data_IF_098031574992
#
_entry.id   IF_098031574992
#
_cell.length_a   1.000
_cell.length_b   1.000
_cell.length_c   1.000
_cell.angle_alpha   90.00
_cell.angle_beta   90.00
_cell.angle_gamma   90.00
#
_symmetry.space_group_name_H-M   'P 1'
#
loop_
_entity.id
_entity.type
_entity.pdbx_description
1 polymer ?
#
# COMPACT_ATOMS: atom_id res chain seq x y z
N UNK A 1 14.33 -7.35 16.10
CA UNK A 1 13.16 -7.79 16.36
C UNK A 1 13.36 -9.02 17.25
N UNK A 2 12.28 -9.16 18.46
CA UNK A 2 11.93 -10.24 18.89
C UNK A 2 11.21 -11.33 18.05
N UNK A 3 11.82 -12.51 18.31
CA UNK A 3 11.10 -13.46 17.09
C UNK A 3 9.52 -13.75 16.88
N UNK A 4 8.97 -13.48 17.87
CA UNK A 4 7.80 -13.11 17.91
C UNK A 4 7.15 -11.81 16.98
N UNK A 5 7.52 -11.06 17.31
CA UNK A 5 7.13 -9.78 16.62
C UNK A 5 7.31 -9.52 14.84
N UNK A 6 8.76 -10.38 14.52
CA UNK A 6 9.08 -10.39 13.57
C UNK A 6 7.96 -11.63 12.17
N UNK A 7 8.15 -12.93 13.42
CA UNK A 7 6.38 -13.74 12.95
C UNK A 7 5.30 -13.01 12.83
N UNK A 8 4.70 -12.51 13.15
CA UNK A 8 3.70 -11.48 12.96
C UNK A 8 4.11 -10.26 11.83
N UNK A 9 5.04 -9.63 11.69
CA UNK A 9 5.41 -8.92 10.51
C UNK A 9 5.35 -9.47 10.08
N UNK A 10 6.29 -10.93 9.06
CA UNK A 10 6.33 -11.57 7.92
C UNK A 10 4.78 -12.36 7.56
N UNK A 11 4.25 -12.95 8.84
CA UNK A 11 2.64 -13.18 8.30
C UNK A 11 1.93 -12.40 7.77
N UNK A 12 1.88 -10.87 8.47
CA UNK A 12 1.28 -9.68 7.78
C UNK A 12 1.63 -9.28 6.33
N UNK A 13 2.94 -9.40 6.45
CA UNK A 13 3.37 -9.11 5.25
C UNK A 13 3.35 -10.41 3.75
N UNK A 14 3.38 -11.51 4.00
CA UNK A 14 2.72 -12.53 3.75
C UNK A 14 1.05 -12.49 2.59
N UNK A 15 0.46 -12.03 3.89
CA UNK A 15 -1.12 -11.94 3.70
C UNK A 15 -1.41 -10.84 2.45
N UNK A 16 -1.16 -10.14 3.00
CA UNK A 16 -0.50 -8.13 2.31
C UNK A 16 -0.56 -8.46 0.87
N UNK A 17 1.12 -9.15 0.81
CA UNK A 17 1.54 -9.01 -0.46
C UNK A 17 0.53 -10.70 -1.45
N UNK A 18 -0.12 -11.61 -0.64
CA UNK A 18 -0.26 -12.49 -1.48
C UNK A 18 -1.82 -12.18 -1.82
N UNK A 19 -2.49 -11.35 -1.18
CA UNK A 19 -3.51 -10.48 -1.66
C UNK A 19 -3.12 -9.68 -2.45
N UNK A 20 -3.19 -8.61 -2.73
CA UNK A 20 -2.42 -8.16 -4.18
C UNK A 20 -2.26 -8.70 -5.09
N UNK A 21 -1.36 -10.18 -5.08
CA UNK A 21 -0.62 -10.74 -6.03
C UNK A 21 -2.07 -11.34 -6.86
N UNK A 22 -2.51 -12.38 -5.94
CA UNK A 22 -4.11 -13.14 -6.29
C UNK A 22 -4.56 -11.77 -7.02
N UNK A 23 -4.81 -10.67 -6.39
CA UNK A 23 -5.81 -9.75 -7.28
C UNK A 23 -5.65 -9.17 -8.47
N UNK A 24 -3.94 -9.03 -8.51
CA UNK A 24 -3.46 -8.62 -9.85
C UNK A 24 -3.46 -9.45 -11.39
N UNK A 25 -3.01 -10.53 -10.72
CA UNK A 25 -2.49 -11.68 -11.75
C UNK A 25 -3.83 -12.71 -11.94
N UNK A 26 -4.97 -12.82 -11.19
CA UNK A 26 -5.92 -14.02 -10.88
C UNK A 26 -7.18 -12.89 -11.14
N UNK A 27 -7.77 -12.55 -9.72
CA UNK A 27 -8.90 -12.14 -9.75
C UNK A 27 -9.10 -10.69 -10.49
N UNK A 28 -8.47 -10.15 -11.14
CA UNK A 28 -8.52 -8.92 -11.97
C UNK A 28 -8.83 -9.01 -13.53
N UNK A 29 -7.65 -10.13 -13.81
CA UNK A 29 -8.03 -10.28 -15.39
C UNK A 29 -9.41 -11.63 -15.38
N UNK A 30 -9.66 -12.20 -14.24
CA UNK A 30 -10.87 -13.13 -14.42
C UNK A 30 -12.40 -12.32 -14.34
N UNK A 31 -12.10 -10.84 -13.89
CA UNK A 31 -13.49 -10.03 -14.01
C UNK A 31 -13.54 -9.07 -15.04
N UNK A 32 -12.35 -8.81 -16.40
CA UNK A 32 -12.40 -8.20 -17.33
C UNK A 32 -12.30 -9.11 -18.76
N UNK A 33 -12.20 -10.52 -18.10
CA UNK A 33 -12.10 -11.49 -19.48
C UNK A 33 -12.99 -11.49 -19.88
N UNK A 34 -13.32 -12.47 -21.23
CA UNK A 34 -14.14 -12.60 -22.19
C UNK A 34 -15.64 -13.82 -21.88
N UNK A 35 -14.71 -14.80 -20.55
CA UNK A 35 -15.43 -15.76 -20.15
C UNK A 35 -16.62 -14.57 -19.34
N UNK A 36 -16.30 -13.99 -18.31
CA UNK A 36 -17.19 -13.20 -17.61
C UNK A 36 -17.79 -12.55 -18.55
N UNK A 37 -17.24 -11.70 -19.63
CA UNK A 37 -18.22 -11.16 -20.06
C UNK A 37 -19.63 -11.75 -20.80
N UNK A 38 -19.00 -12.93 -20.98
CA UNK A 38 -20.30 -13.67 -21.64
C UNK A 38 -21.03 -14.43 -20.49
N UNK A 39 -20.96 -14.36 -19.47
CA UNK A 39 -21.96 -14.73 -18.37
C UNK A 39 -22.81 -13.18 -17.66
N UNK A 40 -21.90 -11.86 -17.67
CA UNK A 40 -22.16 -10.69 -17.32
C UNK A 40 -21.68 -9.62 -17.83
N UNK A 41 -22.61 -9.39 -18.44
CA UNK A 41 -22.31 -8.19 -19.33
C UNK A 41 -22.27 -7.04 -18.78
N UNK A 42 -21.75 -5.80 -19.58
CA UNK A 42 -21.57 -4.53 -18.84
C UNK A 42 -23.09 -3.63 -18.71
N UNK A 43 -23.55 -2.77 -17.50
CA UNK A 43 -22.10 -2.29 -16.56
C UNK A 43 -21.80 -3.27 -15.48
N UNK A 44 -22.53 -4.41 -15.49
CA UNK A 44 -23.14 -5.23 -13.91
C UNK A 44 -21.75 -6.14 -13.11
N UNK A 45 -21.10 -6.45 -14.72
CA UNK A 45 -19.57 -6.76 -14.02
C UNK A 45 -18.37 -5.67 -13.75
N UNK A 46 -18.48 -4.83 -14.35
CA UNK A 46 -17.71 -3.32 -13.68
C UNK A 46 -18.19 -3.14 -12.11
N UNK A 47 -19.83 -3.04 -11.72
CA UNK A 47 -19.73 -3.25 -10.46
C UNK A 47 -19.44 -4.08 -9.88
N UNK A 48 -19.77 -5.48 -9.74
CA UNK A 48 -18.71 -6.47 -9.11
C UNK A 48 -17.06 -6.28 -9.03
N UNK A 49 -16.98 -6.10 -9.84
CA UNK A 49 -15.24 -5.59 -10.08
C UNK A 49 -14.62 -4.78 -8.93
N UNK A 50 -15.75 -3.32 -8.81
CA UNK A 50 -15.53 -2.26 -8.38
C UNK A 50 -15.76 -2.42 -6.38
N UNK A 51 -16.44 -3.83 -6.67
CA UNK A 51 -16.66 -4.28 -5.10
C UNK A 51 -15.81 -4.99 -4.79
N UNK A 52 -15.08 -5.26 -5.35
CA UNK A 52 -13.90 -6.43 -4.61
C UNK A 52 -12.57 -5.50 -4.45
N UNK A 53 -12.85 -4.81 -5.24
CA UNK A 53 -11.36 -3.72 -5.39
C UNK A 53 -11.85 -2.99 -4.16
N UNK A 54 -13.11 -2.53 -4.03
CA UNK A 54 -12.90 -1.60 -2.32
C UNK A 54 -12.68 -2.64 -1.42
N UNK A 55 -12.65 -4.21 -1.12
CA UNK A 55 -12.47 -5.25 0.34
C UNK A 55 -10.95 -5.23 0.07
N UNK A 56 -10.56 -5.31 -1.54
CA UNK A 56 -8.93 -5.49 -1.37
C UNK A 56 -8.70 -3.94 -0.73
N UNK A 57 -8.69 -2.68 -1.21
CA UNK A 57 -8.34 -1.48 -0.26
C UNK A 57 -8.66 -1.52 1.22
N UNK A 58 -9.91 -1.97 1.46
CA UNK A 58 -10.03 -2.18 3.00
C UNK A 58 -8.77 -3.38 3.55
N UNK A 59 -8.40 -4.10 2.94
CA UNK A 59 -7.48 -4.96 3.62
C UNK A 59 -6.23 -4.61 3.64
N UNK A 60 -5.96 -3.79 2.24
CA UNK A 60 -4.47 -3.26 2.49
C UNK A 60 -4.49 -2.04 3.59
N UNK A 61 -5.23 -1.59 3.76
CA UNK A 61 -5.59 -0.37 4.67
C UNK A 61 -5.50 -1.22 6.41
N UNK A 62 -5.79 -2.14 6.09
CA UNK A 62 -5.69 -2.81 7.34
C UNK A 62 -4.48 -3.67 7.48
N UNK A 63 -3.47 -4.25 6.71
CA UNK A 63 -2.33 -4.59 6.56
C UNK A 63 -1.08 -3.00 6.76
N UNK A 64 -1.76 -2.53 6.29
CA UNK A 64 -0.63 -1.82 6.17
C UNK A 64 -0.55 -0.64 7.99
N UNK A 65 -1.91 -0.39 8.55
CA UNK A 65 -1.97 -0.37 9.47
C UNK A 65 -1.52 -0.95 10.75
N UNK A 66 -1.80 -2.33 10.64
CA UNK A 66 -1.16 -4.20 11.46
C UNK A 66 0.91 -3.42 11.13
N UNK A 67 1.33 -3.57 9.80
CA UNK A 67 2.79 -3.29 9.62
C UNK A 67 3.33 -2.14 10.32
N UNK A 68 2.79 -0.85 10.37
CA UNK A 68 2.92 0.95 11.01
C UNK A 68 2.78 0.41 12.42
N UNK A 69 1.98 -0.41 13.11
CA UNK A 69 1.73 -0.73 14.44
C UNK A 69 2.94 -1.55 15.02
N UNK A 70 3.00 -2.28 14.42
CA UNK A 70 4.25 -3.80 14.45
C UNK A 70 5.77 -2.80 14.79
N UNK A 71 6.08 -1.52 13.49
CA UNK A 71 7.30 -1.26 13.34
C UNK A 71 6.76 0.01 14.71
N UNK A 72 6.49 0.67 15.08
CA UNK A 72 6.04 1.42 16.29
C UNK A 72 6.22 0.70 17.31
N UNK A 73 5.87 -0.56 17.86
CA UNK A 73 6.35 -1.12 18.64
C UNK A 73 7.45 -1.67 18.94
N UNK A 74 8.28 -2.44 17.74
CA UNK A 74 9.88 -2.22 17.87
C UNK A 74 10.82 -1.00 17.92
N UNK A 75 10.30 0.10 17.86
CA UNK A 75 10.88 1.05 17.99
C UNK A 75 10.86 1.66 19.36
N UNK A 76 9.80 1.53 20.03
CA UNK A 76 9.32 1.70 21.25
C UNK A 76 10.46 0.89 22.17
N UNK A 77 10.18 -0.53 21.92
CA UNK A 77 10.68 -1.56 22.36
C UNK A 77 12.35 -1.57 22.68
N UNK A 78 13.06 -1.15 21.39
CA UNK A 78 14.40 -1.36 21.04
C UNK A 78 15.13 0.04 21.14
N UNK A 79 14.62 1.45 21.23
CA UNK A 79 14.95 2.75 21.57
C UNK A 79 16.35 2.86 20.11
N UNK A 80 16.02 2.30 18.96
CA UNK A 80 16.66 1.80 17.60
C UNK A 80 15.63 2.99 16.68
N UNK A 81 16.49 3.47 16.20
CA UNK A 81 15.93 4.58 15.20
C UNK A 81 15.42 3.12 14.11
N UNK A 82 14.35 3.09 13.49
CA UNK A 82 14.06 2.21 12.47
C UNK A 82 14.44 2.44 11.37
N UNK A 83 15.26 1.94 10.33
CA UNK A 83 15.59 2.44 9.04
C UNK A 83 14.10 3.25 8.10
N UNK A 84 14.73 4.45 8.01
CA UNK A 84 13.31 5.37 7.74
C UNK A 84 12.96 5.00 6.59
N UNK A 85 13.34 4.72 5.82
CA UNK A 85 13.41 3.78 4.51
C UNK A 85 12.15 3.15 4.71
N UNK A 86 11.78 1.88 5.71
CA UNK A 86 11.16 1.33 5.71
C UNK A 86 9.45 1.64 6.57
N UNK A 87 9.91 2.32 7.31
CA UNK A 87 8.41 3.08 7.73
C UNK A 87 7.86 4.00 6.50
N UNK A 88 9.27 5.14 5.88
CA UNK A 88 8.76 5.87 4.51
C UNK A 88 7.88 5.05 3.38
N UNK A 89 8.15 3.66 3.53
CA UNK A 89 7.95 2.81 2.67
C UNK A 89 6.68 2.11 2.92
N UNK A 90 6.50 1.82 4.33
CA UNK A 90 5.18 0.97 4.43
C UNK A 90 3.94 2.16 4.73
N UNK A 91 4.15 3.77 5.07
CA UNK A 91 3.83 4.63 5.45
C UNK A 91 3.14 5.16 3.47
N UNK A 92 3.72 5.30 3.06
CA UNK A 92 3.53 5.98 1.62
C UNK A 92 2.52 4.36 0.79
N UNK A 93 2.74 3.23 0.99
CA UNK A 93 1.77 1.58 0.99
C UNK A 93 0.78 2.15 1.24
N UNK A 94 0.02 2.64 2.82
CA UNK A 94 -0.69 2.78 3.62
C UNK A 94 -1.17 3.71 3.08
N UNK A 95 -0.55 5.10 2.95
CA UNK A 95 -1.30 6.35 1.96
C UNK A 95 -1.56 6.22 0.60
N UNK A 96 -1.28 5.51 -0.33
CA UNK A 96 -1.68 4.92 -2.03
C UNK A 96 -3.27 4.59 -1.66
N UNK A 97 -3.35 3.23 -0.51
CA UNK A 97 -4.52 2.96 -0.17
C UNK A 97 -5.10 3.62 0.64
N UNK A 98 -5.29 4.45 1.28
CA UNK A 98 -6.01 5.41 1.57
C UNK A 98 -6.93 6.33 0.51
N UNK A 99 -5.64 7.22 -0.23
CA UNK A 99 -5.85 7.66 -1.51
C UNK A 99 -7.09 7.12 -2.49
N UNK A 100 -6.70 5.85 -2.57
CA UNK A 100 -7.16 4.93 -4.06
C UNK A 100 -8.51 4.37 -2.87
N UNK A 101 -8.71 4.44 -2.01
CA UNK A 101 -10.19 3.94 -1.35
C UNK A 101 -11.34 5.20 -1.13
N UNK A 102 -10.37 6.09 -0.70
CA UNK A 102 -11.20 7.21 -0.45
C UNK A 102 -12.05 8.49 -1.06
N UNK A 103 -11.03 8.49 -1.88
CA UNK A 103 -10.69 9.17 -3.78
C UNK A 103 -10.86 9.11 -4.87
N UNK A 104 -9.83 7.58 -5.35
CA UNK A 104 -9.84 7.25 -6.99
C UNK A 104 -11.11 6.52 -6.85
N UNK A 105 -11.56 5.52 -6.10
CA UNK A 105 -12.54 4.94 -6.27
C UNK A 105 -13.70 5.25 -6.87
N UNK A 106 -14.26 6.50 -5.71
CA UNK A 106 -15.67 7.16 -5.83
C UNK A 106 -15.65 8.10 -7.11
N UNK A 107 -14.41 8.35 -7.71
CA UNK A 107 -14.47 9.44 -8.74
C UNK A 107 -14.26 8.51 -10.49
N UNK A 108 -13.93 7.71 -9.86
CA UNK A 108 -13.94 5.87 -10.76
C UNK A 108 -15.45 5.84 -11.19
N UNK A 109 -16.25 5.74 -9.91
CA UNK A 109 -17.95 4.95 -9.83
C UNK A 109 -18.29 6.01 -11.20
N UNK A 110 -18.37 7.53 -10.53
CA UNK A 110 -18.79 8.51 -10.90
C UNK A 110 -18.71 8.73 -12.09
N UNK A 111 -17.31 8.60 -13.28
CA UNK A 111 -17.31 8.35 -14.84
C UNK A 111 -18.40 7.28 -15.08
N UNK A 112 -18.24 6.19 -14.95
CA UNK A 112 -18.76 4.85 -14.97
C UNK A 112 -20.57 5.12 -15.06
N UNK A 113 -21.10 5.97 -14.00
CA UNK A 113 -22.24 6.13 -13.45
C UNK A 113 -22.51 7.62 -14.90
N UNK A 114 -21.61 8.24 -15.10
CA UNK A 114 -22.07 9.41 -16.31
C UNK A 114 -21.87 8.63 -17.82
N UNK A 115 -21.23 7.28 -17.90
CA UNK A 115 -20.84 6.69 -19.04
C UNK A 115 -21.99 5.64 -19.28
N UNK A 116 -22.41 5.51 -18.13
CA UNK A 116 -23.89 4.69 -18.45
C UNK A 116 -25.54 5.29 -18.39
N UNK A 117 -25.45 6.45 -18.22
CA UNK A 117 -26.49 7.03 -17.60
C UNK A 117 -27.30 6.92 -19.08
N UNK A 118 -28.81 6.80 -19.30
CA UNK A 118 -29.84 7.25 -20.33
C UNK A 118 -29.46 8.61 -20.83
N UNK A 119 -29.71 9.74 -19.69
CA UNK A 119 -29.69 10.60 -20.06
C UNK A 119 -28.26 11.70 -20.50
N UNK A 120 -27.43 10.60 -20.20
CA UNK A 120 -26.09 11.59 -20.71
C UNK A 120 -25.66 11.71 -21.99
N UNK A 121 -25.19 12.90 -22.73
CA UNK A 121 -25.01 13.54 -24.17
C UNK A 121 -24.13 12.76 -24.73
N UNK A 122 -23.75 12.04 -26.11
CA UNK A 122 -22.69 11.80 -27.32
C UNK A 122 -21.60 12.23 -26.10
N UNK A 123 -21.48 13.86 -26.07
CA UNK A 123 -20.08 13.94 -25.76
C UNK A 123 -19.97 13.97 -24.23
N UNK A 124 -20.60 13.50 -23.57
CA UNK A 124 -20.62 13.55 -22.07
C UNK A 124 -20.31 12.12 -22.10
N UNK A 125 -20.44 11.12 -22.57
CA UNK A 125 -20.10 9.51 -22.52
C UNK A 125 -18.61 9.64 -23.09
N UNK A 126 -18.45 10.48 -24.38
CA UNK A 126 -16.72 10.73 -24.83
C UNK A 126 -16.54 11.21 -23.41
N UNK A 127 -16.18 11.98 -23.50
CA UNK A 127 -15.14 12.59 -22.26
C UNK A 127 -15.45 12.42 -20.98
N UNK A 128 -16.14 11.26 -20.18
CA UNK A 128 -16.36 10.31 -19.26
C UNK A 128 -15.74 8.64 -19.62
N UNK A 129 -15.54 8.38 -20.53
CA UNK A 129 -14.52 7.53 -21.39
C UNK A 129 -13.11 7.45 -21.36
N UNK A 130 -12.84 9.05 -21.52
CA UNK A 130 -11.60 9.06 -21.89
C UNK A 130 -10.83 9.53 -20.48
N UNK A 131 -11.44 10.23 -19.71
CA UNK A 131 -10.97 10.26 -18.39
C UNK A 131 -11.14 8.99 -17.05
N UNK A 132 -12.38 8.56 -18.03
CA UNK A 132 -11.76 7.11 -16.68
C UNK A 132 -10.70 6.47 -17.44
N UNK A 133 -10.82 6.39 -19.20
CA UNK A 133 -9.45 5.61 -19.16
C UNK A 133 -7.89 5.55 -18.75
N UNK A 134 -7.88 7.17 -18.58
CA UNK A 134 -6.80 8.24 -17.95
C UNK A 134 -6.45 6.96 -16.52
N UNK A 135 -7.65 7.47 -15.87
CA UNK A 135 -7.52 7.29 -14.35
C UNK A 135 -7.43 5.88 -13.81
N UNK A 136 -8.32 4.93 -15.27
CA UNK A 136 -7.76 3.55 -15.27
C UNK A 136 -6.36 2.95 -14.88
N UNK A 137 -5.53 3.65 -15.72
CA UNK A 137 -3.93 4.19 -16.79
C UNK A 137 -3.44 3.67 -15.11
N UNK A 138 -3.59 4.78 -14.56
CA UNK A 138 -2.93 5.72 -13.86
C UNK A 138 -3.20 4.85 -11.75
N UNK A 139 -4.81 3.81 -11.99
CA UNK A 139 -4.35 3.14 -11.06
C UNK A 139 -4.06 1.76 -11.21
N UNK A 140 -3.75 1.52 -12.41
CA UNK A 140 -2.78 0.26 -12.61
C UNK A 140 -1.52 0.51 -12.45
N UNK A 141 -0.92 1.95 -12.93
CA UNK A 141 0.69 2.01 -12.12
C UNK A 141 0.49 2.30 -10.68
N UNK A 142 -0.17 2.61 -9.98
CA UNK A 142 -0.13 2.32 -8.55
C UNK A 142 -0.01 1.07 -7.96
N UNK A 143 -1.01 -0.15 -8.25
CA UNK A 143 -1.30 -1.40 -8.01
C UNK A 143 0.02 -1.67 -8.65
N UNK A 144 1.02 -1.90 -9.62
CA UNK A 144 2.42 -2.24 -9.79
C UNK A 144 3.46 -1.16 -8.45
N UNK A 145 3.27 -0.49 -8.28
CA UNK A 145 4.15 0.19 -7.73
C UNK A 145 3.82 -0.09 -6.03
N UNK A 146 2.54 -0.57 -5.66
CA UNK A 146 2.17 -1.27 -4.59
C UNK A 146 2.71 -2.63 -4.68
N UNK A 147 2.78 -3.49 -5.65
CA UNK A 147 3.57 -4.53 -5.81
C UNK A 147 4.82 -4.35 -5.49
N UNK A 148 5.40 -3.81 -6.13
CA UNK A 148 6.87 -3.47 -5.86
C UNK A 148 7.40 -3.10 -4.71
N UNK A 149 6.84 -2.75 -4.06
CA UNK A 149 6.92 -1.71 -2.45
C UNK A 149 6.63 -2.95 -1.57
N UNK A 150 5.89 -3.73 -1.64
CA UNK A 150 5.32 -5.12 -0.78
C UNK A 150 6.41 -6.17 -1.04
N UNK A 151 6.73 -6.74 -2.16
CA UNK A 151 7.78 -7.41 -2.21
C UNK A 151 9.01 -7.16 -1.50
N UNK A 152 9.49 -5.58 -2.21
CA UNK A 152 10.38 -5.02 -1.44
C UNK A 152 10.44 -4.92 0.27
N UNK A 153 9.14 -4.33 1.03
CA UNK A 153 8.97 -4.96 2.06
C UNK A 153 9.27 -6.15 2.70
N UNK A 154 8.52 -7.02 1.90
CA UNK A 154 8.34 -8.50 2.11
C UNK A 154 10.02 -9.37 2.69
N UNK A 155 10.92 -9.04 1.80
CA UNK A 155 12.14 -8.92 1.54
C UNK A 155 13.00 -8.69 2.53
N UNK A 156 12.39 -7.07 2.53
CA UNK A 156 13.53 -6.75 3.91
C UNK A 156 13.24 -7.38 5.27
N UNK A 157 11.90 -8.09 5.52
CA UNK A 157 11.62 -8.55 6.68
C UNK A 157 12.27 -10.16 6.50
N UNK A 158 12.52 -10.39 5.93
CA UNK A 158 13.18 -11.97 5.48
C UNK A 158 14.68 -11.69 5.85
N UNK A 159 15.01 -10.57 5.81
CA UNK A 159 16.79 -10.72 5.95
C UNK A 159 16.76 -10.64 7.84
N UNK A 160 17.54 -11.22 8.47
CA UNK A 160 18.06 -11.01 9.82
C UNK A 160 18.76 -9.38 10.04
N UNK A 161 17.99 -8.92 10.94
CA UNK A 161 18.47 -7.51 11.25
C UNK A 161 19.77 -6.94 11.38
N UNK A 162 20.38 -6.17 10.53
CA UNK A 162 21.62 -5.87 10.76
C UNK A 162 21.99 -4.26 11.74
N UNK A 163 22.76 -4.53 12.48
CA UNK A 163 22.75 -3.62 13.81
C UNK A 163 23.08 -2.35 13.43
N UNK A 164 21.51 -1.38 13.59
CA UNK A 164 21.21 0.39 12.95
C UNK A 164 21.81 0.99 14.31
N UNK A 165 22.00 2.04 14.08
CA UNK A 165 22.41 3.48 15.17
C UNK A 165 20.79 3.24 16.12
N UNK A 166 21.24 2.96 17.19
CA UNK A 166 20.89 3.11 18.75
C UNK A 166 20.05 5.06 19.06
N UNK A 167 19.06 5.04 19.17
CA UNK A 167 18.23 6.58 19.24
C UNK A 167 19.23 6.99 20.15
N UNK A 168 19.49 6.65 21.36
CA UNK A 168 20.55 7.51 22.29
C UNK A 168 21.48 7.46 22.05
N UNK A 169 21.91 7.54 20.50
CA UNK A 169 23.30 7.78 20.24
C UNK A 169 23.02 9.53 19.53
N UNK A 170 22.05 9.56 18.88
CA UNK A 170 21.55 11.20 18.68
C UNK A 170 21.74 12.33 18.87
N UNK A 171 21.13 12.02 20.35
CA UNK A 171 21.47 13.47 21.39
C UNK A 171 22.57 13.21 22.11
N UNK A 172 22.94 12.23 22.38
CA UNK A 172 24.74 12.24 23.11
C UNK A 172 25.56 13.24 22.00
N UNK A 173 26.08 14.19 22.83
CA UNK A 173 26.93 14.84 22.33
C UNK A 173 28.34 14.67 22.15
N UNK A 174 28.74 14.68 20.68
CA UNK A 174 30.05 14.02 20.28
C UNK A 174 30.92 14.51 21.28
N UNK A 175 31.61 13.66 22.24
CA UNK A 175 32.95 14.10 22.83
C UNK A 175 33.64 15.17 22.12
N UNK A 176 34.69 15.98 22.28
CA UNK A 176 35.23 16.69 21.98
C UNK A 176 36.46 16.04 21.29
N UNK A 177 36.92 16.82 19.83
CA UNK A 177 37.62 15.94 19.28
C UNK A 177 39.22 16.01 19.89
N UNK A 178 39.82 16.52 20.78
CA UNK A 178 40.17 16.71 21.35
C UNK A 178 40.63 16.19 22.63
N UNK A 179 39.98 15.14 22.94
CA UNK A 179 40.33 13.99 23.97
C UNK A 179 40.27 14.75 25.61
N UNK A 180 39.45 15.78 25.20
CA UNK A 180 39.65 17.10 26.76
C UNK A 180 38.47 15.82 27.91
N UNK A 181 38.68 15.27 28.76
CA UNK A 181 38.02 14.77 29.60
C UNK A 181 37.95 16.01 30.51
N UNK A 182 36.53 16.57 30.99
CA UNK A 182 36.20 17.79 31.69
C UNK A 182 36.19 17.00 33.33
N UNK A 183 37.47 17.72 33.59
CA UNK A 183 37.93 17.65 35.17
C UNK A 183 36.98 18.48 35.79
N UNK A 184 35.71 17.46 36.51
CA UNK A 184 35.06 18.08 37.71
C UNK A 184 35.75 18.30 38.90
N UNK A 185 35.67 19.67 38.71
CA UNK A 185 35.76 20.06 40.49
C UNK A 185 34.52 19.98 41.34
#
# INVERSE_FOLDING_TARGET
MQAALRFLALLNAAIWLGATVFFTVGAGPAFFGPEMAAFLPKPHRARAAELVIARLFTLQQVCGGIALTLLLIECIRTGRLIRHFHVGLVAALLLFSLLAGGWLAPHMHELQRVRYAPDSTPAQRAAAEHAFNLWHGFSQLMNVLTLAGLVVHFWALSRPAEGGPRLGNLFRPQPPADGTVPRML
#
